data_IF_959439510415
#
_entry.id   IF_959439510415
#
_cell.length_a   1.000
_cell.length_b   1.000
_cell.length_c   1.000
_cell.angle_alpha   90.00
_cell.angle_beta   90.00
_cell.angle_gamma   90.00
#
_symmetry.space_group_name_H-M   'P 1'
#
loop_
_entity.id
_entity.type
_entity.pdbx_description
1 polymer ?
#
# COMPACT_ATOMS: atom_id res chain seq x y z
N UNK A 1 0.70 9.06 -6.95
CA UNK A 1 0.59 8.21 -7.87
C UNK A 1 0.56 6.77 -7.55
N UNK A 2 0.74 5.80 -6.63
CA UNK A 2 0.23 4.83 -6.54
C UNK A 2 -0.93 4.55 -5.53
N UNK A 3 -1.43 5.83 -4.35
CA UNK A 3 -3.01 6.10 -4.00
C UNK A 3 -3.58 6.23 -5.58
N UNK A 4 -3.77 7.10 -6.02
CA UNK A 4 -4.43 6.98 -7.47
C UNK A 4 -4.69 5.71 -8.63
N UNK A 5 -3.31 5.12 -8.80
CA UNK A 5 -3.57 3.97 -9.06
C UNK A 5 -4.57 2.59 -8.58
N UNK A 6 -4.68 2.68 -7.22
CA UNK A 6 -5.03 1.99 -6.48
C UNK A 6 -6.46 2.07 -6.35
N UNK A 7 -6.89 3.67 -6.31
CA UNK A 7 -8.29 3.85 -6.60
C UNK A 7 -8.88 3.61 -7.96
N UNK A 8 -8.33 4.03 -8.60
CA UNK A 8 -8.62 3.69 -10.55
C UNK A 8 -9.10 2.31 -10.84
N UNK A 9 -8.20 1.29 -10.59
CA UNK A 9 -7.90 -0.32 -10.46
C UNK A 9 -9.37 -0.89 -9.39
N UNK A 10 -9.83 -0.28 -8.35
CA UNK A 10 -10.96 -0.21 -7.34
C UNK A 10 -12.32 0.08 -7.75
N UNK A 11 -11.99 1.23 -8.70
CA UNK A 11 -13.22 1.52 -9.70
C UNK A 11 -13.67 0.97 -10.67
N UNK A 12 -12.72 0.42 -11.19
CA UNK A 12 -12.92 -0.35 -12.61
C UNK A 12 -13.78 -2.04 -11.43
N UNK A 13 -13.28 -2.37 -10.67
CA UNK A 13 -14.04 -3.68 -10.23
C UNK A 13 -14.97 -3.05 -9.43
N UNK A 14 -15.65 -2.03 -9.48
CA UNK A 14 -16.41 -1.70 -8.38
C UNK A 14 -18.10 -1.94 -9.00
N UNK A 15 -18.19 -1.73 -10.40
CA UNK A 15 -19.48 -2.10 -11.05
C UNK A 15 -19.73 -3.69 -10.88
N UNK A 16 -18.81 -4.74 -10.77
CA UNK A 16 -18.87 -5.98 -10.86
C UNK A 16 -19.64 -6.13 -9.36
N UNK A 17 -19.02 -5.96 -8.41
CA UNK A 17 -18.91 -5.89 -7.05
C UNK A 17 -20.42 -5.17 -6.46
N UNK A 18 -20.76 -4.28 -6.89
CA UNK A 18 -21.81 -3.87 -6.85
C UNK A 18 -23.15 -4.36 -7.43
N UNK A 19 -22.97 -5.24 -8.49
CA UNK A 19 -23.92 -6.04 -8.72
C UNK A 19 -23.97 -7.46 -8.19
N UNK A 20 -22.84 -7.84 -7.98
CA UNK A 20 -23.00 -9.12 -7.23
C UNK A 20 -23.86 -9.31 -5.91
N UNK A 21 -23.82 -7.97 -5.24
CA UNK A 21 -24.69 -7.37 -3.94
C UNK A 21 -25.50 -6.72 -4.01
N UNK A 22 -26.22 -6.57 -5.22
CA UNK A 22 -27.33 -6.21 -5.28
C UNK A 22 -27.87 -4.86 -5.06
N UNK A 23 -26.60 -3.87 -4.86
CA UNK A 23 -26.84 -2.06 -4.52
C UNK A 23 -27.18 -1.33 -5.82
N UNK A 24 -28.36 -0.85 -5.55
CA UNK A 24 -28.79 -0.20 -6.60
C UNK A 24 -28.45 1.26 -6.39
N UNK A 25 -28.29 2.23 -5.30
CA UNK A 25 -28.15 3.63 -4.70
C UNK A 25 -26.76 3.74 -4.27
N UNK A 26 -26.37 4.58 -4.58
CA UNK A 26 -24.98 4.39 -3.59
C UNK A 26 -24.45 5.80 -3.99
N UNK A 27 -23.53 6.37 -2.78
CA UNK A 27 -22.54 7.63 -2.93
C UNK A 27 -21.02 7.44 -2.53
N UNK A 28 -20.35 7.70 -3.47
CA UNK A 28 -18.95 7.12 -3.31
C UNK A 28 -17.75 7.94 -2.91
N UNK A 29 -17.47 7.97 -1.58
CA UNK A 29 -16.09 9.02 -1.38
C UNK A 29 -15.27 7.89 -0.96
N UNK A 30 -14.15 8.32 -1.01
CA UNK A 30 -12.88 8.27 -0.26
C UNK A 30 -12.27 8.56 0.88
N UNK A 31 -11.29 7.99 1.23
CA UNK A 31 -10.83 8.56 2.58
C UNK A 31 -9.42 8.03 2.64
N UNK A 32 -8.37 8.73 2.74
CA UNK A 32 -6.88 8.04 3.04
C UNK A 32 -6.47 8.42 4.36
N UNK A 33 -5.78 7.46 4.96
CA UNK A 33 -4.86 7.96 6.14
C UNK A 33 -3.64 8.89 5.39
N UNK A 34 -2.96 9.94 6.44
CA UNK A 34 -2.29 10.68 6.37
C UNK A 34 -2.92 12.37 6.08
N UNK A 35 -1.83 12.84 5.29
CA UNK A 35 -2.04 14.48 4.76
C UNK A 35 -2.35 14.26 3.64
N UNK A 36 -1.84 13.19 2.60
CA UNK A 36 -2.63 13.63 1.20
C UNK A 36 -3.27 12.97 0.65
N UNK A 37 -4.17 13.42 -0.61
CA UNK A 37 -5.13 13.09 -0.80
C UNK A 37 -4.78 12.43 -2.22
N UNK A 38 -5.04 11.62 -3.24
CA UNK A 38 -4.86 11.41 -4.77
C UNK A 38 -6.35 12.29 -5.13
N UNK A 39 -5.77 12.53 -6.62
CA UNK A 39 -5.95 13.36 -7.71
C UNK A 39 -7.56 12.40 -8.70
N UNK A 40 -8.51 12.37 -7.60
CA UNK A 40 -9.61 11.21 -8.37
C UNK A 40 -10.79 12.15 -9.02
N UNK A 41 -11.85 11.53 -9.44
CA UNK A 41 -12.65 11.94 -9.68
C UNK A 41 -14.38 12.00 -8.59
N UNK A 42 -14.12 10.74 -7.97
CA UNK A 42 -14.66 10.53 -6.94
C UNK A 42 -14.45 11.68 -5.39
N UNK A 43 -15.54 12.05 -4.97
CA UNK A 43 -14.99 12.76 -3.48
C UNK A 43 -14.23 12.09 -2.78
N UNK A 44 -12.60 12.88 -2.37
CA UNK A 44 -11.74 11.68 -1.45
C UNK A 44 -11.38 12.98 -0.16
N UNK A 45 -11.10 12.29 0.57
CA UNK A 45 -10.56 13.29 1.82
C UNK A 45 -9.28 12.88 2.62
N UNK A 46 -7.98 13.07 2.56
CA UNK A 46 -7.02 13.01 3.56
C UNK A 46 -7.53 13.32 5.49
N UNK A 47 -7.03 12.05 6.09
CA UNK A 47 -6.85 12.51 7.26
C UNK A 47 -5.84 11.59 8.28
N UNK A 48 -5.47 12.69 8.94
CA UNK A 48 -4.31 11.69 9.89
C UNK A 48 -4.56 10.58 10.80
N UNK A 49 -4.16 9.49 10.87
CA UNK A 49 -4.59 8.48 11.94
C UNK A 49 -5.49 8.03 11.40
N UNK A 50 -6.28 8.01 10.28
CA UNK A 50 -7.78 7.68 10.08
C UNK A 50 -7.80 6.03 9.95
N UNK A 51 -6.59 5.33 9.94
CA UNK A 51 -7.04 3.62 10.58
C UNK A 51 -7.31 3.94 12.30
N UNK A 52 -6.77 4.42 12.81
CA UNK A 52 -7.10 4.55 14.27
C UNK A 52 -8.76 5.04 14.30
N UNK A 53 -9.56 5.75 13.50
CA UNK A 53 -10.92 6.53 13.90
C UNK A 53 -11.99 5.99 12.84
N UNK A 54 -11.34 5.12 11.84
CA UNK A 54 -12.58 4.82 10.78
C UNK A 54 -12.36 2.53 10.84
N UNK A 55 -12.98 2.38 11.52
CA UNK A 55 -12.53 0.20 10.64
C UNK A 55 -12.68 0.39 9.06
N UNK A 56 -13.21 0.70 8.61
CA UNK A 56 -13.01 0.08 7.05
C UNK A 56 -11.44 0.66 6.60
N UNK A 57 -11.15 1.61 7.10
CA UNK A 57 -9.66 2.31 6.83
C UNK A 57 -8.47 1.21 7.76
N UNK A 58 -8.75 0.99 9.22
CA UNK A 58 -7.76 0.30 9.82
C UNK A 58 -8.33 -1.44 8.91
N UNK A 59 -9.13 -1.80 8.60
CA UNK A 59 -9.39 -3.11 7.82
C UNK A 59 -8.47 -3.31 6.50
N UNK A 60 -8.70 -2.03 5.57
CA UNK A 60 -7.99 -1.87 4.32
C UNK A 60 -6.26 -1.62 5.03
N UNK A 61 -5.84 -1.51 5.97
CA UNK A 61 -3.99 -0.89 6.29
C UNK A 61 -3.84 -2.35 6.59
N UNK A 62 -5.34 -3.19 7.41
CA UNK A 62 -4.39 -4.65 7.32
C UNK A 62 -3.91 -5.21 6.48
N UNK A 63 -5.16 -5.43 5.58
CA UNK A 63 -4.83 -6.40 4.66
C UNK A 63 -3.87 -5.68 3.09
N UNK A 64 -3.69 -4.25 3.23
CA UNK A 64 -2.49 -3.87 2.67
C UNK A 64 -0.79 -4.08 2.97
N UNK A 65 -0.68 -4.57 4.61
CA UNK A 65 0.30 -4.68 5.24
C UNK A 65 0.47 -6.34 4.89
N UNK A 66 -0.73 -7.18 5.34
CA UNK A 66 -0.63 -8.22 5.04
C UNK A 66 0.08 -8.96 3.47
N UNK A 67 -0.41 -8.49 1.99
CA UNK A 67 -0.34 -8.22 1.25
C UNK A 67 1.18 -8.24 0.72
N UNK A 68 1.91 -7.05 1.35
CA UNK A 68 2.83 -6.10 0.99
C UNK A 68 4.21 -7.34 1.60
N UNK A 69 3.63 -7.87 2.95
CA UNK A 69 4.25 -8.95 3.91
C UNK A 69 4.64 -10.23 2.75
N UNK A 70 3.63 -10.45 2.28
CA UNK A 70 3.99 -11.86 1.36
C UNK A 70 4.78 -11.69 0.05
N UNK A 71 4.53 -10.58 -0.41
CA UNK A 71 4.94 -9.90 -1.45
C UNK A 71 7.00 -9.50 -1.00
N UNK A 72 7.48 -9.42 0.39
CA UNK A 72 8.72 -9.23 0.80
C UNK A 72 9.18 -10.52 1.30
N UNK A 73 8.37 -11.68 1.18
CA UNK A 73 8.89 -12.76 1.29
C UNK A 73 8.86 -13.62 0.17
N UNK A 74 8.05 -12.97 -1.24
CA UNK A 74 8.43 -13.71 -2.22
C UNK A 74 10.21 -12.67 -2.81
N UNK A 75 10.22 -11.88 -2.82
CA UNK A 75 11.17 -11.25 -3.43
C UNK A 75 12.53 -11.56 -2.40
N UNK A 76 12.57 -12.38 -0.86
CA UNK A 76 13.73 -12.22 -0.24
C UNK A 76 14.29 -13.81 -0.95
N UNK A 77 13.25 -14.50 -1.70
CA UNK A 77 13.56 -15.97 -2.81
C UNK A 77 14.19 -15.02 -4.11
N UNK A 78 13.51 -14.26 -4.45
CA UNK A 78 14.58 -13.57 -5.83
C UNK A 78 15.85 -12.79 -5.19
N UNK A 79 16.04 -12.09 -4.41
CA UNK A 79 16.95 -11.32 -3.77
C UNK A 79 17.60 -11.72 -2.64
N UNK A 80 17.67 -12.97 -2.32
CA UNK A 80 18.17 -13.17 -0.95
C UNK A 80 19.24 -12.66 -0.34
N UNK A 81 20.33 -11.91 -1.02
CA UNK A 81 20.96 -11.42 -0.40
C UNK A 81 21.21 -10.13 0.52
N UNK A 82 19.36 -9.48 0.10
CA UNK A 82 18.79 -8.13 0.85
C UNK A 82 17.94 -8.92 1.98
N UNK A 83 17.41 -9.92 2.40
CA UNK A 83 16.73 -10.27 3.58
C UNK A 83 15.30 -9.56 3.63
N UNK A 84 14.54 -9.63 2.23
CA UNK A 84 13.43 -8.55 2.49
C UNK A 84 12.16 -9.43 3.14
N UNK A 85 12.74 -10.85 3.52
CA UNK A 85 11.67 -11.42 4.76
C UNK A 85 11.88 -11.30 6.14
N UNK A 86 12.37 -10.32 6.31
CA UNK A 86 13.14 -10.25 7.96
C UNK A 86 12.56 -8.33 7.86
N UNK A 87 13.26 -7.97 7.30
CA UNK A 87 13.38 -5.61 7.24
C UNK A 87 11.76 -5.88 6.36
N UNK A 88 11.31 -6.25 5.49
CA UNK A 88 10.02 -6.40 4.46
C UNK A 88 11.03 -4.36 3.47
N UNK A 89 11.66 -4.30 3.31
CA UNK A 89 11.76 -3.16 2.50
C UNK A 89 12.62 -1.87 3.37
N UNK A 90 11.50 -1.96 4.56
CA UNK A 90 12.05 -0.57 5.64
C UNK A 90 13.71 -0.73 5.90
N UNK A 91 14.45 0.62 5.90
CA UNK A 91 15.42 1.14 6.22
C UNK A 91 16.13 0.50 7.54
N UNK A 92 15.98 -0.69 8.06
CA UNK A 92 16.16 -1.10 9.28
C UNK A 92 17.89 -0.59 8.97
N UNK A 93 18.80 -1.42 10.17
CA UNK A 93 20.38 -1.47 10.53
C UNK A 93 20.97 -2.22 9.51
N UNK A 94 20.53 -3.41 9.51
CA UNK A 94 21.01 -4.14 8.36
C UNK A 94 20.30 -4.37 6.96
N UNK A 95 19.76 -3.75 6.77
CA UNK A 95 19.02 -3.19 5.24
C UNK A 95 19.63 -1.82 5.14
N UNK A 96 19.83 -1.09 5.76
CA UNK A 96 20.93 0.09 5.14
C UNK A 96 22.26 -0.32 5.34
N UNK A 97 22.81 -1.35 6.17
CA UNK A 97 24.12 -1.87 5.61
C UNK A 97 24.18 -2.73 4.37
N UNK A 98 23.60 -3.60 4.33
CA UNK A 98 23.63 -4.17 3.21
C UNK A 98 23.36 -3.47 1.84
N UNK A 99 22.60 -2.40 2.08
CA UNK A 99 22.76 -1.95 0.81
C UNK A 99 23.91 -0.81 0.76
N UNK A 100 24.82 -0.01 1.35
CA UNK A 100 25.99 0.63 1.49
C UNK A 100 27.09 -0.40 1.01
N UNK A 101 27.09 -2.12 1.24
CA UNK A 101 27.99 -2.80 0.86
C UNK A 101 27.78 -3.34 -0.97
N UNK A 102 26.04 -3.28 -1.02
CA UNK A 102 26.19 -4.05 -2.50
C UNK A 102 25.26 -3.23 -3.00
N UNK A 103 24.81 -2.27 -2.79
CA UNK A 103 24.04 -1.17 -3.61
C UNK A 103 22.87 -1.78 -3.45
N UNK A 104 21.37 -0.94 -3.77
CA UNK A 104 20.12 -1.09 -3.54
C UNK A 104 19.71 -1.92 -5.03
N UNK A 105 18.42 -3.05 -4.30
CA UNK A 105 17.98 -3.69 -5.75
C UNK A 105 16.82 -3.44 -6.13
N UNK A 106 16.43 -3.89 -7.79
CA UNK A 106 15.51 -3.13 -8.22
C UNK A 106 13.98 -3.14 -7.86
N UNK A 107 13.75 -3.37 -6.58
CA UNK A 107 12.68 -3.12 -6.10
C UNK A 107 12.65 -2.51 -5.20
N UNK A 108 13.67 -1.70 -3.99
CA UNK A 108 13.84 -0.97 -3.34
C UNK A 108 13.69 0.22 -3.74
N UNK A 109 12.88 0.94 -2.33
CA UNK A 109 12.11 2.23 -2.06
C UNK A 109 13.79 3.27 -2.22
N UNK A 110 13.59 4.40 -3.50
CA UNK A 110 14.64 5.31 -3.71
C UNK A 110 14.42 6.15 -2.48
N UNK A 111 12.37 6.85 -2.39
CA UNK A 111 12.51 7.61 -1.10
C UNK A 111 13.34 7.34 0.55
N UNK A 112 13.77 6.27 0.77
CA UNK A 112 14.08 6.37 1.97
C UNK A 112 15.55 6.02 1.96
N UNK A 113 16.26 7.06 2.81
CA UNK A 113 17.35 6.97 3.33
C UNK A 113 18.27 5.35 3.72
N UNK A 114 19.07 4.46 2.65
CA UNK A 114 19.95 3.84 3.32
C UNK A 114 21.53 4.35 3.23
#
# INVERSE_FOLDING_TARGET
LAMKIAFEVLMEKFPEWKNKNNIKDFVLKGITDGTKCPEVFIECRAEPKADANYPQVMAASILAKTCRDKIMVEMDKKYPQYGYAKHKGYPTRDHVQICREIGPSPIQRMSFKY
#
